data_IF_909362059128
#
_entry.id   IF_909362059128
#
_cell.length_a   1.000
_cell.length_b   1.000
_cell.length_c   1.000
_cell.angle_alpha   90.00
_cell.angle_beta   90.00
_cell.angle_gamma   90.00
#
_symmetry.space_group_name_H-M   'P 1'
#
loop_
_entity.id
_entity.type
_entity.pdbx_description
1 polymer ?
#
# COMPACT_ATOMS: atom_id res chain seq x y z
N UNK A 1 10.65 17.70 4.70
CA UNK A 1 9.32 17.63 3.77
C UNK A 1 10.47 17.32 2.10
N UNK A 2 9.57 15.82 1.42
CA UNK A 2 10.47 15.68 0.03
C UNK A 2 8.96 15.66 -1.38
N UNK A 3 9.50 16.23 -1.52
CA UNK A 3 8.76 16.19 -2.95
C UNK A 3 9.10 15.47 -4.41
N UNK A 4 8.55 14.31 -4.65
CA UNK A 4 8.81 13.34 -5.09
C UNK A 4 10.17 12.98 -4.90
N UNK A 5 10.98 12.81 -4.09
CA UNK A 5 12.05 12.63 -4.15
C UNK A 5 12.72 11.16 -4.76
N UNK A 6 11.62 10.38 -5.73
CA UNK A 6 12.59 9.20 -6.56
C UNK A 6 12.30 9.87 -8.11
N UNK A 7 12.14 10.81 -8.32
CA UNK A 7 12.60 11.49 -9.34
C UNK A 7 13.61 10.46 -10.54
N UNK A 8 13.19 9.72 -11.32
CA UNK A 8 15.00 9.33 -11.83
C UNK A 8 15.48 8.72 -11.48
N UNK A 9 15.08 7.85 -10.03
CA UNK A 9 15.51 6.86 -9.75
C UNK A 9 15.15 5.52 -10.22
N UNK A 10 16.22 4.59 -10.32
CA UNK A 10 15.42 2.69 -10.61
C UNK A 10 14.84 2.43 -9.41
N UNK A 11 13.86 1.34 -9.62
CA UNK A 11 13.64 0.69 -9.02
C UNK A 11 13.95 0.10 -7.34
N UNK A 12 15.31 -0.24 -7.75
CA UNK A 12 16.19 -0.86 -6.97
C UNK A 12 16.85 0.56 -5.49
N UNK A 13 17.28 1.78 -6.30
CA UNK A 13 17.93 2.72 -5.89
C UNK A 13 16.43 3.38 -5.03
N UNK A 14 15.01 3.06 -5.69
CA UNK A 14 13.81 3.58 -4.47
C UNK A 14 13.55 3.29 -3.56
N UNK A 15 14.00 2.01 -3.56
CA UNK A 15 13.98 1.04 -1.95
C UNK A 15 14.90 1.68 -1.59
N UNK A 16 16.24 1.79 -1.42
CA UNK A 16 17.19 2.19 -1.11
C UNK A 16 17.25 3.77 0.00
N UNK A 17 16.46 4.17 -1.08
CA UNK A 17 16.23 6.12 -0.65
C UNK A 17 15.05 5.53 0.19
N UNK A 18 14.49 5.28 0.47
CA UNK A 18 12.69 5.09 1.53
C UNK A 18 13.71 4.52 2.64
N UNK A 19 14.08 3.46 3.05
CA UNK A 19 15.28 2.76 3.58
C UNK A 19 16.02 3.35 4.39
N UNK A 20 16.37 4.16 4.08
CA UNK A 20 17.27 5.46 4.27
C UNK A 20 16.33 6.94 5.10
N UNK A 21 15.76 7.12 4.31
CA UNK A 21 14.78 8.26 4.90
C UNK A 21 13.71 7.51 6.07
N UNK A 22 13.82 6.29 6.33
CA UNK A 22 12.94 5.60 7.29
C UNK A 22 14.55 5.70 8.43
N UNK A 23 15.62 5.15 8.51
CA UNK A 23 16.33 5.15 8.99
C UNK A 23 16.51 6.61 9.68
N UNK A 24 17.12 7.79 8.61
CA UNK A 24 17.01 9.22 9.63
C UNK A 24 15.99 9.56 9.90
N UNK A 25 14.74 9.43 9.34
CA UNK A 25 13.78 9.46 10.73
C UNK A 25 13.62 9.49 11.63
N UNK A 26 13.98 8.34 12.47
CA UNK A 26 14.42 7.50 14.11
C UNK A 26 15.74 8.09 14.15
N UNK A 27 16.61 7.98 13.45
CA UNK A 27 18.07 8.66 13.65
C UNK A 27 17.68 10.24 14.42
N UNK A 28 17.05 11.24 13.58
CA UNK A 28 16.90 12.01 14.11
C UNK A 28 15.30 12.89 14.73
N UNK A 29 14.95 11.77 15.15
CA UNK A 29 13.50 11.79 15.90
C UNK A 29 12.56 12.93 15.10
N UNK A 30 12.45 12.35 13.73
CA UNK A 30 11.76 14.16 12.92
C UNK A 30 10.40 13.10 12.15
N UNK A 31 9.45 13.85 11.63
CA UNK A 31 8.13 13.92 11.13
C UNK A 31 9.10 13.50 9.73
N UNK A 32 8.39 12.52 8.98
CA UNK A 32 8.98 13.23 7.58
C UNK A 32 7.43 13.25 6.86
N UNK A 33 7.22 14.24 5.90
CA UNK A 33 6.46 14.18 5.05
C UNK A 33 6.99 14.39 3.71
N UNK A 34 6.24 13.11 2.93
CA UNK A 34 6.49 12.94 1.38
C UNK A 34 5.65 13.15 0.38
N UNK A 35 5.84 13.87 -0.68
CA UNK A 35 4.81 14.08 -1.52
C UNK A 35 5.08 12.48 -2.53
N UNK A 36 4.17 11.62 -3.24
CA UNK A 36 4.51 10.86 -4.33
C UNK A 36 3.43 10.26 -5.19
N UNK A 37 3.45 10.33 -6.89
CA UNK A 37 2.50 9.55 -6.99
C UNK A 37 2.22 8.01 -7.53
N UNK A 38 3.38 7.81 -6.52
CA UNK A 38 3.92 5.99 -6.55
C UNK A 38 3.14 5.13 -5.77
N UNK A 39 1.59 5.05 -6.08
CA UNK A 39 0.96 4.01 -5.08
C UNK A 39 1.74 3.11 -4.32
N UNK A 40 2.41 2.03 -4.95
CA UNK A 40 2.90 1.02 -4.72
C UNK A 40 4.00 1.16 -3.31
N UNK A 41 4.65 2.50 -3.52
CA UNK A 41 5.94 2.42 -2.78
C UNK A 41 5.03 3.38 -1.12
N UNK A 42 4.16 4.16 -1.79
CA UNK A 42 3.51 4.46 -0.99
C UNK A 42 2.57 3.66 0.27
N UNK A 43 1.92 3.19 -0.26
CA UNK A 43 1.48 2.05 0.51
C UNK A 43 2.27 0.81 1.02
N UNK A 44 3.51 0.74 0.78
CA UNK A 44 4.67 -0.54 1.55
C UNK A 44 5.10 0.81 2.31
N UNK A 45 5.63 1.86 2.39
CA UNK A 45 6.54 2.80 2.87
C UNK A 45 6.59 3.89 4.23
N UNK A 46 4.65 3.80 4.11
CA UNK A 46 4.00 4.91 5.03
C UNK A 46 3.45 4.59 6.09
N UNK A 47 3.35 4.92 7.11
CA UNK A 47 2.64 5.54 8.17
C UNK A 47 1.16 5.47 8.01
N UNK A 48 1.17 6.82 7.39
CA UNK A 48 -0.28 7.06 7.30
C UNK A 48 -0.10 7.68 5.94
N UNK A 49 -1.15 7.99 4.93
CA UNK A 49 -1.21 8.43 3.97
C UNK A 49 -2.65 9.22 3.66
N UNK A 50 -2.34 10.60 3.02
CA UNK A 50 -3.27 11.39 2.48
C UNK A 50 -3.54 11.75 1.45
N UNK A 51 -4.97 11.66 0.60
CA UNK A 51 -5.31 11.24 -0.36
C UNK A 51 -5.74 12.59 -0.92
N UNK A 52 -5.18 13.03 -2.01
CA UNK A 52 -5.30 14.35 -2.49
C UNK A 52 -6.32 14.78 -4.23
N UNK A 53 -7.47 14.61 -3.84
CA UNK A 53 -7.83 15.04 -5.39
C UNK A 53 -8.81 16.22 -5.63
N UNK A 54 -7.95 17.52 -5.81
CA UNK A 54 -8.68 18.81 -5.42
C UNK A 54 -8.69 19.31 -4.00
N UNK A 55 -9.74 18.42 -3.39
CA UNK A 55 -9.37 18.36 -1.85
C UNK A 55 -8.60 17.24 -1.42
N UNK A 56 -8.91 16.94 -0.21
CA UNK A 56 -8.63 15.65 0.76
C UNK A 56 -10.05 14.72 1.01
N UNK A 57 -9.52 13.40 -0.33
CA UNK A 57 -10.39 12.66 0.03
C UNK A 57 -10.47 11.46 1.13
N UNK A 58 -9.24 11.17 1.58
CA UNK A 58 -9.18 10.51 2.47
C UNK A 58 -7.92 10.13 3.09
N UNK A 59 -8.18 9.96 4.70
CA UNK A 59 -6.23 9.45 5.32
C UNK A 59 -6.71 8.70 6.20
N UNK A 60 -5.12 7.96 5.94
CA UNK A 60 -5.36 7.15 7.44
C UNK A 60 -4.61 6.30 7.17
N UNK A 61 -3.79 4.46 7.35
CA UNK A 61 -2.61 3.56 7.23
C UNK A 61 -2.79 3.40 6.23
N UNK A 62 -2.39 2.77 5.23
CA UNK A 62 -2.15 2.21 4.03
C UNK A 62 -3.23 1.33 3.97
N UNK A 63 -3.64 0.91 4.85
CA UNK A 63 -4.81 -0.47 5.04
C UNK A 63 -6.19 -0.13 4.72
N UNK A 64 -6.14 0.73 5.23
CA UNK A 64 -7.54 1.59 5.58
C UNK A 64 -8.11 2.54 4.17
N UNK A 65 -7.00 3.41 3.61
CA UNK A 65 -6.93 4.05 2.49
C UNK A 65 -7.52 3.28 1.82
N UNK A 66 -6.57 2.20 0.81
CA UNK A 66 -6.90 1.29 -0.21
C UNK A 66 -7.91 0.36 0.07
N UNK A 67 -9.06 0.32 1.01
CA UNK A 67 -10.45 0.25 1.22
C UNK A 67 -11.42 1.62 0.83
N UNK A 68 -11.00 2.67 0.77
CA UNK A 68 -11.81 3.68 0.94
C UNK A 68 -12.61 3.57 -0.34
N UNK A 69 -13.83 4.23 -0.40
CA UNK A 69 -14.72 4.38 -1.78
C UNK A 69 -14.23 5.19 -2.61
N UNK A 70 -13.58 6.86 -2.04
CA UNK A 70 -13.05 7.73 -2.87
C UNK A 70 -11.72 6.89 -3.77
N UNK A 71 -10.88 6.32 -3.04
CA UNK A 71 -9.54 5.41 -3.52
C UNK A 71 -9.91 4.41 -4.96
N UNK A 72 -11.24 3.69 -4.33
CA UNK A 72 -11.58 2.90 -4.98
C UNK A 72 -11.93 3.15 -6.75
N UNK A 73 -12.94 4.77 -6.51
CA UNK A 73 -13.52 5.07 -7.63
C UNK A 73 -12.05 5.96 -8.00
N UNK A 74 -11.09 6.53 -7.02
CA UNK A 74 -10.34 7.59 -8.54
C UNK A 74 -9.32 6.32 -8.92
N UNK A 75 -9.39 5.27 -9.08
CA UNK A 75 -8.10 4.07 -9.49
C UNK A 75 -8.91 3.23 -9.72
N UNK A 76 -10.28 2.66 -9.56
CA UNK A 76 -10.87 1.81 -10.04
C UNK A 76 -10.43 0.70 -9.18
N UNK A 77 -11.53 -0.43 -9.13
CA UNK A 77 -11.44 -1.55 -8.61
C UNK A 77 -10.84 -2.64 -8.76
N UNK A 78 -9.87 -2.34 -9.97
CA UNK A 78 -8.88 -3.35 -10.43
C UNK A 78 -7.38 -2.29 -9.56
N UNK A 79 -7.28 -0.98 -9.90
CA UNK A 79 -6.21 -0.56 -9.45
C UNK A 79 -6.14 -0.67 -7.76
N UNK A 80 -7.28 -0.92 -6.79
CA UNK A 80 -7.44 -0.52 -5.35
C UNK A 80 -7.09 -1.99 -4.96
N UNK A 81 -7.60 -3.19 -5.94
CA UNK A 81 -6.81 -4.16 -5.57
C UNK A 81 -5.00 -4.37 -5.47
N UNK A 82 -5.08 -4.01 -6.73
CA UNK A 82 -3.66 -4.19 -7.01
C UNK A 82 -2.72 -3.30 -6.11
N UNK A 83 -2.98 -1.88 -5.65
CA UNK A 83 -2.25 -0.96 -5.09
C UNK A 83 -2.69 -1.35 -3.75
N UNK A 84 -3.39 -2.07 -2.94
CA UNK A 84 -3.52 -2.42 -1.34
C UNK A 84 -2.73 -2.95 -1.07
N UNK A 85 -1.79 -2.92 0.24
CA UNK A 85 -0.91 -3.65 0.65
C UNK A 85 -0.97 -5.52 0.27
N UNK A 86 -0.28 -6.22 -0.75
CA UNK A 86 -0.66 -7.05 -1.54
C UNK A 86 -1.35 -8.17 -0.99
N UNK A 87 -2.41 -8.29 -0.98
CA UNK A 87 -3.05 -8.96 -0.08
C UNK A 87 -3.71 -10.28 -0.98
N UNK A 88 -3.03 -11.42 -1.03
CA UNK A 88 -3.22 -12.76 -1.39
C UNK A 88 -4.17 -13.14 -0.72
N UNK A 89 -5.73 -12.89 -1.06
CA UNK A 89 -7.04 -13.41 -0.46
C UNK A 89 -7.04 -14.66 -1.25
N UNK A 90 -6.55 -15.73 -0.66
CA UNK A 90 -6.54 -17.33 -1.25
C UNK A 90 -7.84 -17.82 -0.51
N UNK A 91 -8.79 -17.97 -1.78
CA UNK A 91 -9.95 -18.20 -1.05
C UNK A 91 -10.31 -19.88 -0.74
N UNK A 92 -8.83 -20.47 -1.25
CA UNK A 92 -8.83 -22.25 -1.30
C UNK A 92 -7.46 -22.43 -0.41
N UNK A 93 -7.68 -23.66 0.65
CA UNK A 93 -6.88 -24.21 1.30
C UNK A 93 -6.27 -25.26 0.21
N UNK A 94 -5.11 -25.43 0.27
CA UNK A 94 -4.27 -26.49 0.08
C UNK A 94 -3.76 -27.95 0.65
N UNK A 95 -4.20 -29.02 0.31
CA UNK A 95 -3.93 -30.44 1.13
C UNK A 95 -2.11 -30.50 0.90
N UNK A 96 -1.35 -31.41 1.78
CA UNK A 96 -0.43 -31.54 1.36
C UNK A 96 0.59 -32.20 0.20
N UNK A 97 -0.50 -32.18 -0.54
CA UNK A 97 -0.52 -32.51 -2.21
C UNK A 97 -0.33 -31.27 -3.27
N UNK A 98 -0.72 -30.01 -2.55
CA UNK A 98 -1.29 -28.72 -3.16
C UNK A 98 -2.59 -28.83 -3.77
N UNK A 99 -3.73 -29.78 -3.35
CA UNK A 99 -4.64 -29.56 -4.27
C UNK A 99 -5.87 -29.02 -3.62
N UNK A 100 -6.71 -28.30 -4.03
CA UNK A 100 -7.29 -27.34 -3.70
C UNK A 100 -8.54 -27.96 -2.47
N UNK A 101 -8.91 -27.78 -1.42
CA UNK A 101 -10.21 -28.30 -0.67
C UNK A 101 -11.08 -27.51 -0.43
N UNK A 102 -12.28 -27.78 -0.71
CA UNK A 102 -13.41 -26.54 -0.32
C UNK A 102 -13.83 -26.65 1.00
N UNK A 103 -14.30 -25.84 1.78
CA UNK A 103 -14.89 -26.10 3.12
C UNK A 103 -16.38 -26.60 2.81
N UNK A 104 -16.10 -27.90 3.60
CA UNK A 104 -17.92 -28.74 3.39
C UNK A 104 -18.77 -27.40 4.66
N UNK A 105 -19.29 -26.58 3.80
CA UNK A 105 -20.55 -26.22 4.68
C UNK A 105 -21.16 -27.63 5.47
N UNK A 106 -21.62 -27.29 6.58
CA UNK A 106 -22.01 -27.59 7.99
C UNK A 106 -23.26 -27.34 7.76
N UNK A 107 -24.30 -27.50 6.51
CA UNK A 107 -26.09 -27.01 6.28
C UNK A 107 -26.44 -28.35 7.48
N UNK A 108 -27.17 -27.91 8.83
CA UNK A 108 -27.99 -27.91 9.31
C UNK A 108 -29.36 -27.82 8.44
#
# INVERSE_FOLDING_TARGET
MLDEPTQGVDVNGQVALYDLINQLRHELDCAVLMVSHDLHLVMAKTDEVLCLNQHICCSGAPEVVSMHPEFISMFGPRGAEQLGIYRHHHNHRHDLQGRIVLRRGNSR
#
